data_IF_771661354041
#
_entry.id   IF_771661354041
#
_cell.length_a   1.000
_cell.length_b   1.000
_cell.length_c   1.000
_cell.angle_alpha   90.00
_cell.angle_beta   90.00
_cell.angle_gamma   90.00
#
_symmetry.space_group_name_H-M   'P 1'
#
loop_
_entity.id
_entity.type
_entity.pdbx_description
1 polymer ?
#
# COMPACT_ATOMS: atom_id res chain seq x y z
N UNK A 1 40.39 -48.84 18.71
CA UNK A 1 39.85 -48.57 19.76
C UNK A 1 39.45 -47.36 19.70
N UNK A 2 37.99 -47.34 20.32
CA UNK A 2 36.90 -45.61 20.16
C UNK A 2 38.09 -44.32 20.34
N UNK A 3 37.53 -43.73 19.62
CA UNK A 3 37.20 -41.93 20.55
C UNK A 3 36.03 -41.22 19.48
N UNK A 4 34.97 -41.52 19.57
CA UNK A 4 33.83 -40.60 20.41
C UNK A 4 33.99 -39.15 19.73
N UNK A 5 33.00 -38.97 18.74
CA UNK A 5 31.86 -38.23 19.00
C UNK A 5 32.05 -36.83 19.47
N UNK A 6 31.89 -35.60 18.34
CA UNK A 6 31.51 -34.24 18.96
C UNK A 6 31.14 -33.56 17.43
N UNK A 7 30.07 -33.05 17.28
CA UNK A 7 28.60 -33.09 17.07
C UNK A 7 28.59 -32.19 15.78
N UNK A 8 27.66 -32.28 14.79
CA UNK A 8 25.80 -31.92 14.65
C UNK A 8 26.22 -30.51 15.10
N UNK A 9 26.98 -29.88 14.72
CA UNK A 9 27.13 -28.09 14.91
C UNK A 9 26.99 -27.38 13.75
N UNK A 10 26.41 -27.35 12.84
CA UNK A 10 25.73 -26.70 11.52
C UNK A 10 24.32 -26.18 11.55
N UNK A 11 23.65 -26.33 12.40
CA UNK A 11 22.68 -25.77 12.37
C UNK A 11 22.68 -24.07 13.40
N UNK A 12 22.59 -23.34 12.44
CA UNK A 12 22.20 -21.75 12.96
C UNK A 12 22.84 -21.05 11.66
N UNK A 13 22.20 -21.11 10.80
CA UNK A 13 22.51 -20.07 9.48
C UNK A 13 21.29 -19.17 10.11
N UNK A 14 21.32 -17.83 10.82
CA UNK A 14 20.69 -17.08 11.06
C UNK A 14 20.29 -16.01 10.04
N UNK A 15 19.31 -16.06 9.35
CA UNK A 15 18.37 -15.58 8.46
C UNK A 15 17.92 -14.51 9.43
N UNK A 16 18.82 -13.25 9.79
CA UNK A 16 18.42 -12.21 10.65
C UNK A 16 17.81 -10.91 9.08
N UNK A 17 16.83 -11.35 8.68
CA UNK A 17 16.34 -10.40 7.69
C UNK A 17 15.70 -8.55 8.58
N UNK A 18 16.73 -7.98 8.75
CA UNK A 18 17.03 -6.93 9.63
C UNK A 18 16.08 -6.07 8.12
N UNK A 19 14.47 -6.43 8.46
CA UNK A 19 13.58 -5.18 7.62
C UNK A 19 13.62 -4.05 7.92
N UNK A 20 14.26 -3.16 7.20
CA UNK A 20 14.52 -1.80 7.64
C UNK A 20 13.08 -0.65 8.01
N UNK A 21 12.90 -0.51 8.94
CA UNK A 21 11.41 -0.34 9.18
C UNK A 21 11.45 1.29 9.01
N UNK A 22 10.67 1.87 7.36
CA UNK A 22 10.46 2.53 6.81
C UNK A 22 9.56 3.49 7.62
N UNK A 23 9.96 4.71 7.75
CA UNK A 23 9.27 5.33 9.13
C UNK A 23 8.37 6.58 8.03
N UNK A 24 6.82 6.45 7.87
CA UNK A 24 6.23 7.41 7.19
C UNK A 24 5.61 8.57 8.39
N UNK A 25 5.78 9.63 7.64
CA UNK A 25 5.46 10.65 8.08
C UNK A 25 3.67 10.78 8.89
N UNK A 26 3.98 11.37 10.20
CA UNK A 26 2.97 11.07 11.28
C UNK A 26 1.92 12.00 10.73
N UNK A 27 0.53 11.82 11.34
CA UNK A 27 -0.45 12.94 11.07
C UNK A 27 0.28 14.27 11.31
N UNK A 28 0.13 15.37 10.91
CA UNK A 28 0.96 16.42 11.42
C UNK A 28 -0.74 17.15 10.93
N UNK A 29 -0.78 19.14 11.16
CA UNK A 29 -1.44 19.75 10.90
C UNK A 29 -2.24 20.31 9.63
N UNK A 30 -1.14 20.43 8.49
CA UNK A 30 -1.13 20.26 7.24
C UNK A 30 -1.96 18.98 5.83
N UNK A 31 -2.17 18.04 6.71
CA UNK A 31 -2.95 17.06 6.84
C UNK A 31 -4.51 17.02 6.00
N UNK A 32 -4.29 16.95 4.74
CA UNK A 32 -6.19 16.80 4.40
C UNK A 32 -6.97 15.62 4.43
N UNK A 33 -7.98 15.16 4.29
CA UNK A 33 -8.69 14.22 4.59
C UNK A 33 -9.75 14.19 4.07
N UNK A 34 -9.83 13.31 3.02
CA UNK A 34 -11.36 13.08 1.90
C UNK A 34 -11.24 11.33 1.89
N UNK A 35 -12.91 11.43 2.37
CA UNK A 35 -13.80 10.45 2.65
C UNK A 35 -14.29 10.47 1.68
N UNK A 36 -15.06 8.82 0.60
CA UNK A 36 -16.03 8.68 0.03
C UNK A 36 -16.39 7.46 -0.65
N UNK A 37 -16.81 6.94 -1.67
CA UNK A 37 -16.56 5.07 -2.50
C UNK A 37 -15.76 5.70 -3.65
N UNK A 38 -14.72 4.48 -3.58
CA UNK A 38 -14.20 3.72 -4.25
C UNK A 38 -14.92 2.60 -5.30
N UNK A 39 -15.39 2.74 -6.51
CA UNK A 39 -15.53 1.38 -7.64
C UNK A 39 -13.92 1.30 -8.01
N UNK A 40 -13.28 -0.21 -7.61
CA UNK A 40 -12.34 -0.80 -8.18
C UNK A 40 -12.66 -1.67 -8.98
N UNK A 41 -11.89 -2.12 -10.19
CA UNK A 41 -12.35 -3.26 -11.39
C UNK A 41 -10.79 -3.45 -11.62
N UNK A 42 -10.48 -4.43 -10.93
CA UNK A 42 -9.23 -4.84 -11.56
C UNK A 42 -9.24 -6.67 -12.06
N UNK A 43 -8.72 -7.59 -12.97
CA UNK A 43 -8.45 -8.59 -13.76
C UNK A 43 -9.44 -9.47 -13.08
N UNK A 44 -9.63 -9.70 -12.11
CA UNK A 44 -10.37 -10.91 -11.53
C UNK A 44 -11.41 -10.43 -10.39
N UNK A 45 -11.60 -9.08 -9.96
CA UNK A 45 -12.54 -8.68 -8.95
C UNK A 45 -13.04 -7.24 -9.30
N UNK A 46 -14.66 -7.04 -9.15
CA UNK A 46 -14.71 -5.40 -8.73
C UNK A 46 -15.66 -5.50 -7.27
N UNK A 47 -15.21 -4.17 -6.83
CA UNK A 47 -15.72 -4.03 -5.60
C UNK A 47 -15.69 -3.11 -5.53
N UNK A 48 -16.64 -2.68 -4.46
CA UNK A 48 -17.42 -1.12 -4.29
C UNK A 48 -17.28 -0.91 -2.61
N UNK A 49 -16.57 -0.15 -1.98
CA UNK A 49 -16.34 0.34 -1.01
C UNK A 49 -16.18 1.53 -0.48
N UNK A 50 -15.72 1.68 0.58
CA UNK A 50 -15.09 3.34 1.20
C UNK A 50 -14.01 3.50 1.04
N UNK A 51 -13.43 5.05 0.66
CA UNK A 51 -12.38 4.88 0.89
C UNK A 51 -12.01 6.39 1.29
N UNK A 52 -10.91 6.43 2.39
CA UNK A 52 -10.39 7.27 2.92
C UNK A 52 -9.03 7.75 2.11
N UNK A 53 -8.81 8.97 1.64
CA UNK A 53 -7.40 9.51 1.64
C UNK A 53 -7.34 10.52 2.06
N UNK A 54 -6.01 10.34 2.67
CA UNK A 54 -5.11 11.39 3.36
C UNK A 54 -3.57 12.06 2.83
N UNK A 55 -3.67 13.29 2.84
CA UNK A 55 -2.30 13.73 2.19
C UNK A 55 -1.65 15.08 2.56
N UNK A 56 -0.25 15.01 2.99
CA UNK A 56 -0.12 16.40 3.44
C UNK A 56 0.54 17.30 2.65
N UNK A 57 0.95 19.03 2.65
CA UNK A 57 1.37 19.88 1.78
C UNK A 57 2.64 19.21 1.13
N UNK A 58 3.71 18.53 1.64
CA UNK A 58 5.04 18.17 1.23
C UNK A 58 4.70 16.52 0.44
N UNK A 59 3.17 16.19 0.02
CA UNK A 59 3.01 14.92 -0.62
C UNK A 59 3.03 13.74 -0.34
N UNK A 60 3.28 13.35 1.08
CA UNK A 60 2.81 12.29 1.65
C UNK A 60 1.62 11.73 2.07
N UNK A 61 1.23 10.78 1.84
CA UNK A 61 0.19 10.50 1.00
C UNK A 61 -0.66 8.74 1.60
N UNK A 62 -2.09 8.52 2.24
CA UNK A 62 -2.48 7.21 2.87
C UNK A 62 -3.57 7.41 2.10
N UNK A 63 -3.48 5.82 1.76
CA UNK A 63 -5.19 5.73 0.99
C UNK A 63 -5.74 4.73 1.93
N UNK A 64 -6.98 4.45 2.71
CA UNK A 64 -7.41 3.02 3.42
C UNK A 64 -8.32 2.79 2.58
N UNK A 65 -8.76 1.93 2.23
CA UNK A 65 -9.89 1.31 1.23
C UNK A 65 -10.67 0.11 2.02
N UNK A 66 -11.78 0.11 2.28
CA UNK A 66 -12.26 -0.70 2.89
C UNK A 66 -13.98 -0.98 2.83
N UNK A 67 -14.37 -2.37 2.83
CA UNK A 67 -15.91 -2.60 2.83
C UNK A 67 -16.65 -3.09 3.47
N UNK A 68 -17.20 -2.27 4.01
CA UNK A 68 -18.40 -1.93 5.15
C UNK A 68 -17.62 -1.17 6.77
N UNK A 69 -18.51 -1.51 8.15
CA UNK A 69 -17.07 -1.32 9.13
C UNK A 69 -16.11 -2.36 9.58
N UNK A 70 -15.01 -2.03 9.66
CA UNK A 70 -13.82 -2.69 9.59
C UNK A 70 -12.97 -3.35 9.14
N UNK A 71 -13.80 -3.24 7.79
CA UNK A 71 -12.83 -4.66 6.91
C UNK A 71 -11.81 -4.23 5.87
N UNK A 72 -11.02 -3.48 6.33
CA UNK A 72 -9.61 -2.89 5.59
C UNK A 72 -9.18 -3.62 4.24
N UNK A 73 -9.80 -3.59 3.04
CA UNK A 73 -9.34 -4.38 1.91
C UNK A 73 -7.38 -3.74 1.60
N UNK A 74 -7.50 -2.84 1.52
CA UNK A 74 -6.25 -2.16 1.22
C UNK A 74 -5.76 -1.21 1.90
N UNK A 75 -4.24 -1.02 2.20
CA UNK A 75 -4.13 0.45 2.98
C UNK A 75 -2.48 0.67 2.08
N UNK A 76 -2.54 1.80 1.28
CA UNK A 76 -1.29 2.60 0.65
C UNK A 76 -0.70 3.52 1.58
N UNK A 77 0.65 3.48 1.91
CA UNK A 77 1.34 4.52 2.41
C UNK A 77 2.51 4.46 1.93
N UNK A 78 2.54 6.01 1.15
CA UNK A 78 3.44 6.50 0.46
C UNK A 78 3.97 8.14 0.55
N UNK A 79 5.35 8.29 0.55
CA UNK A 79 5.82 9.28 0.27
C UNK A 79 6.82 9.53 -1.13
N UNK A 80 7.79 10.33 -1.26
CA UNK A 80 8.68 10.41 -2.14
C UNK A 80 9.27 9.84 -2.92
N UNK A 81 9.79 8.53 -1.76
CA UNK A 81 10.85 7.65 -2.13
C UNK A 81 9.94 5.93 -1.92
N UNK A 82 9.23 6.24 -0.86
CA UNK A 82 8.88 4.69 -0.76
C UNK A 82 7.03 4.43 -0.52
N UNK A 83 7.12 3.47 -0.65
CA UNK A 83 5.34 3.09 -0.63
C UNK A 83 5.42 1.51 -0.34
N UNK A 84 4.21 1.61 0.88
CA UNK A 84 4.41 0.49 1.29
C UNK A 84 2.32 -0.08 0.91
N UNK A 85 1.91 -0.90 0.65
CA UNK A 85 0.42 -1.30 -0.06
C UNK A 85 0.55 -2.85 1.31
N UNK A 86 -0.59 -2.78 1.77
CA UNK A 86 -0.87 -4.24 2.44
C UNK A 86 -2.29 -4.31 2.51
N UNK A 87 -2.69 -5.56 2.52
CA UNK A 87 -4.07 -5.64 2.73
C UNK A 87 -4.58 -7.01 1.80
N UNK A 88 -5.81 -7.47 2.10
CA UNK A 88 -6.21 -8.62 1.05
C UNK A 88 -5.79 -8.55 -0.52
N UNK A 89 -6.15 -7.00 -0.89
CA UNK A 89 -5.87 -6.63 -2.47
C UNK A 89 -4.53 -6.80 -2.74
N UNK A 90 -3.63 -6.62 -1.48
CA UNK A 90 -1.98 -6.30 -1.59
C UNK A 90 -1.45 -7.72 -1.89
N UNK A 91 -2.53 -8.68 -1.63
CA UNK A 91 -1.62 -10.49 -1.44
C UNK A 91 -0.53 -10.32 -0.35
N UNK A 92 -1.48 -9.54 1.16
CA UNK A 92 0.10 -9.73 2.02
C UNK A 92 0.48 -7.54 2.39
N UNK A 93 1.38 -7.83 2.07
CA UNK A 93 1.90 -6.70 2.35
C UNK A 93 3.31 -6.39 0.88
N UNK A 94 3.68 -5.48 0.60
CA UNK A 94 4.66 -5.23 -0.33
C UNK A 94 5.19 -3.66 0.61
N UNK A 95 6.79 -3.72 0.24
CA UNK A 95 7.26 -2.07 0.69
C UNK A 95 8.62 -1.91 -0.31
N UNK A 96 8.74 -0.37 -0.65
CA UNK A 96 9.97 -0.36 -1.84
C UNK A 96 9.65 1.09 -2.55
N UNK A 97 10.82 1.41 -3.33
CA UNK A 97 10.46 2.42 -4.33
C UNK A 97 9.71 2.21 -5.27
N UNK A 98 7.87 3.29 -5.43
CA UNK A 98 7.44 3.31 -5.87
C UNK A 98 7.55 2.50 -7.73
N UNK A 99 8.66 2.90 -8.29
CA UNK A 99 9.30 2.49 -9.33
C UNK A 99 9.34 0.62 -9.79
N UNK A 100 9.73 0.24 -8.12
CA UNK A 100 9.95 -1.24 -8.04
C UNK A 100 8.75 -2.24 -8.16
N UNK A 101 7.34 -0.89 -7.96
CA UNK A 101 6.10 -2.35 -7.87
C UNK A 101 5.96 -3.27 -8.52
N UNK A 102 5.32 -4.35 -7.99
CA UNK A 102 5.08 -5.39 -8.58
C UNK A 102 4.10 -4.90 -9.48
N UNK A 103 3.95 -5.96 -10.59
CA UNK A 103 2.51 -5.19 -11.41
C UNK A 103 1.35 -4.71 -11.18
N UNK A 104 0.80 -6.21 -10.30
CA UNK A 104 -0.44 -5.82 -9.99
C UNK A 104 -0.30 -4.92 -8.43
N UNK A 105 0.47 -4.59 -8.26
CA UNK A 105 0.46 -3.23 -7.17
C UNK A 105 0.56 -1.62 -8.09
N UNK A 106 0.74 -1.54 -9.26
CA UNK A 106 1.25 -0.85 -10.45
C UNK A 106 0.03 0.30 -10.06
N UNK A 107 -1.10 -0.10 -10.22
CA UNK A 107 -2.40 0.84 -10.41
C UNK A 107 -2.51 1.42 -8.57
N UNK A 108 -2.48 0.86 -7.81
CA UNK A 108 -2.39 1.16 -6.14
C UNK A 108 -1.37 2.51 -6.40
N UNK A 109 -0.25 2.27 -6.44
CA UNK A 109 0.82 3.10 -6.15
C UNK A 109 0.88 4.09 -7.15
N UNK A 110 0.03 4.11 -7.81
CA UNK A 110 0.43 5.46 -9.00
C UNK A 110 -0.80 6.19 -8.38
N UNK A 111 -2.06 6.05 -7.88
CA UNK A 111 -3.40 6.38 -7.18
C UNK A 111 -2.58 8.12 -6.47
N UNK A 112 -1.18 8.26 -5.61
CA UNK A 112 -1.07 9.52 -5.19
C UNK A 112 -0.67 10.10 -6.34
N UNK A 113 -0.32 9.87 -6.93
CA UNK A 113 0.14 11.15 -8.19
C UNK A 113 -1.10 11.82 -9.03
N UNK A 114 -1.82 10.77 -9.15
CA UNK A 114 -3.34 11.12 -9.39
C UNK A 114 -4.40 11.91 -8.62
N UNK A 115 -4.12 11.61 -7.37
CA UNK A 115 -5.32 12.39 -6.27
C UNK A 115 -4.81 13.60 -5.75
N UNK A 116 -3.54 13.52 -5.67
CA UNK A 116 -3.08 14.90 -5.53
C UNK A 116 -2.96 15.82 -6.30
N UNK A 117 -2.82 15.59 -7.48
CA UNK A 117 -3.28 16.57 -8.74
C UNK A 117 -4.93 17.06 -8.48
N UNK A 118 -5.60 16.33 -7.98
CA UNK A 118 -7.36 16.58 -8.19
C UNK A 118 -7.84 16.70 -7.15
N UNK A 119 -7.17 17.73 -6.08
CA UNK A 119 -7.48 17.74 -4.45
C UNK A 119 -9.11 17.57 -3.88
N UNK A 120 -9.57 18.75 -4.96
CA UNK A 120 -11.47 19.10 -5.15
C UNK A 120 -12.04 18.67 -6.27
N UNK A 121 -11.78 17.62 -6.56
CA UNK A 121 -12.59 16.62 -7.55
C UNK A 121 -13.40 16.09 -7.08
N UNK A 122 -15.02 16.41 -7.03
CA UNK A 122 -15.95 15.60 -6.81
C UNK A 122 -15.85 13.68 -7.38
N UNK A 123 -15.32 13.73 -8.52
CA UNK A 123 -15.21 12.15 -9.04
C UNK A 123 -14.40 12.06 -9.79
N UNK A 124 -13.55 11.47 -9.64
CA UNK A 124 -11.82 10.84 -10.02
C UNK A 124 -11.90 8.98 -10.83
N UNK A 125 -11.70 9.34 -12.25
CA UNK A 125 -11.32 8.44 -12.58
C UNK A 125 -10.11 8.46 -13.23
N UNK A 126 -9.86 6.70 -12.73
CA UNK A 126 -8.10 6.52 -13.51
C UNK A 126 -8.23 5.21 -13.93
N UNK A 127 -7.39 4.78 -14.88
CA UNK A 127 -6.96 3.30 -15.76
C UNK A 127 -5.42 2.91 -15.80
N UNK A 128 -5.23 2.16 -14.69
CA UNK A 128 -4.01 1.52 -15.41
C UNK A 128 -3.38 0.54 -15.50
N UNK A 129 -3.15 -0.30 -16.72
CA UNK A 129 -2.95 -1.72 -17.17
C UNK A 129 -4.31 -1.95 -16.93
N UNK A 130 -4.55 -3.28 -16.17
CA UNK A 130 -6.20 -3.89 -16.30
C UNK A 130 -7.06 -3.31 -14.79
N UNK A 131 -6.34 -2.13 -14.15
CA UNK A 131 -7.55 -1.48 -13.41
C UNK A 131 -7.61 -0.06 -13.27
N UNK A 132 -9.17 -0.40 -12.83
CA UNK A 132 -9.75 0.96 -13.16
C UNK A 132 -10.53 1.49 -11.65
N UNK A 133 -9.95 2.46 -11.39
CA UNK A 133 -10.28 3.19 -10.44
C UNK A 133 -11.73 4.20 -10.47
N UNK A 134 -12.75 4.11 -9.81
CA UNK A 134 -13.56 5.80 -9.78
C UNK A 134 -13.88 6.19 -8.13
N UNK A 135 -13.25 7.06 -8.07
CA UNK A 135 -13.50 7.78 -6.97
C UNK A 135 -15.08 8.65 -6.82
N UNK A 136 -15.80 8.28 -5.64
CA UNK A 136 -16.50 9.53 -5.30
C UNK A 136 -16.53 10.02 -4.38
N UNK A 137 -15.90 10.91 -3.77
CA UNK A 137 -15.67 12.12 -2.42
C UNK A 137 -16.73 13.25 -2.51
#
# INVERSE_FOLDING_TARGET
MRCLLIPLLASALCLTSCETVQRFTQPAPDWQTRVGQLQYRGAKTALIGDVLVRSSSAGDFELTFSKGPGIVLLTVRQNAQFVRVSGPLARGSWSGAPAKAPVHLRGWVSLRAVLLRAPAQPLVRQTVGADNFTFAF
#
